data_IF_419746274456
#
_entry.id   IF_419746274456
#
_cell.length_a   1.000
_cell.length_b   1.000
_cell.length_c   1.000
_cell.angle_alpha   90.00
_cell.angle_beta   90.00
_cell.angle_gamma   90.00
#
_symmetry.space_group_name_H-M   'P 1'
#
loop_
_entity.id
_entity.type
_entity.pdbx_description
1 polymer ?
#
# COMPACT_ATOMS: atom_id res chain seq x y z
N UNK A 1 -12.13 37.26 10.97
CA UNK A 1 -10.80 36.65 11.32
C UNK A 1 -11.30 34.82 11.34
N UNK A 2 -12.21 34.49 11.84
CA UNK A 2 -12.60 33.06 12.12
C UNK A 2 -13.12 32.24 10.80
N UNK A 3 -13.13 32.92 9.60
CA UNK A 3 -13.86 32.11 8.64
C UNK A 3 -12.68 32.17 7.57
N UNK A 4 -11.54 33.30 7.87
CA UNK A 4 -10.22 32.96 6.95
C UNK A 4 -9.16 31.83 7.63
N UNK A 5 -9.76 31.75 9.64
CA UNK A 5 -8.97 30.45 9.68
C UNK A 5 -9.35 29.05 8.70
N UNK A 6 -10.70 29.16 8.84
CA UNK A 6 -11.55 28.34 8.04
C UNK A 6 -10.95 27.71 6.83
N UNK A 7 -11.16 28.96 5.93
CA UNK A 7 -10.41 28.96 4.47
C UNK A 7 -9.02 28.15 4.84
N UNK A 8 -7.89 28.67 5.04
CA UNK A 8 -6.45 28.50 5.38
C UNK A 8 -6.63 27.06 5.97
N UNK A 9 -7.28 26.51 6.69
CA UNK A 9 -7.82 25.31 7.17
C UNK A 9 -8.00 24.16 6.19
N UNK A 10 -8.75 24.14 5.52
CA UNK A 10 -9.33 24.07 3.82
C UNK A 10 -8.29 23.59 2.89
N UNK A 11 -7.82 25.15 2.59
CA UNK A 11 -6.71 25.09 1.36
C UNK A 11 -5.55 24.04 1.97
N UNK A 12 -5.42 24.56 3.56
CA UNK A 12 -4.12 23.85 3.58
C UNK A 12 -4.45 22.16 3.81
N UNK A 13 -5.61 21.39 3.94
CA UNK A 13 -6.23 20.02 4.00
C UNK A 13 -6.14 19.59 2.29
N UNK A 14 -6.68 20.35 1.32
CA UNK A 14 -6.49 20.17 -0.19
C UNK A 14 -4.90 19.88 -0.88
N UNK A 15 -4.36 21.00 -0.02
CA UNK A 15 -2.41 21.04 -0.53
C UNK A 15 -1.54 20.07 0.14
N UNK A 16 -2.39 19.11 1.00
CA UNK A 16 -1.56 17.93 1.83
C UNK A 16 -1.84 16.82 1.52
N UNK A 17 -2.36 16.84 0.17
CA UNK A 17 -3.15 15.56 -0.32
C UNK A 17 -2.08 15.18 -1.31
N UNK A 18 -1.19 14.08 -0.52
CA UNK A 18 -0.12 13.83 -2.61
C UNK A 18 -1.58 13.51 -3.53
N UNK A 19 -0.76 13.98 -4.86
CA UNK A 19 -1.27 13.58 -5.87
C UNK A 19 -0.33 13.02 -7.02
N UNK A 20 -1.13 12.00 -7.62
CA UNK A 20 0.44 11.40 -8.60
C UNK A 20 -0.03 11.66 -9.92
N UNK A 21 -1.10 13.00 -10.39
CA UNK A 21 -1.63 13.29 -11.91
C UNK A 21 -0.52 13.35 -12.92
N UNK A 22 -0.27 12.51 -13.65
CA UNK A 22 0.71 12.28 -14.85
C UNK A 22 1.62 11.50 -14.67
N UNK A 23 1.77 10.90 -13.28
CA UNK A 23 2.99 10.14 -12.96
C UNK A 23 2.70 8.47 -13.70
N UNK A 24 3.82 8.07 -14.24
CA UNK A 24 3.60 6.61 -14.60
C UNK A 24 4.50 6.03 -13.92
N UNK A 25 4.09 4.53 -14.40
CA UNK A 25 4.72 3.55 -13.75
C UNK A 25 5.56 3.19 -14.84
N UNK A 26 6.48 2.68 -15.51
CA UNK A 26 7.80 2.43 -16.91
C UNK A 26 8.82 0.69 -15.98
N UNK A 27 8.29 0.21 -16.81
CA UNK A 27 8.91 -1.38 -16.82
C UNK A 27 9.73 -1.22 -17.70
N UNK A 28 11.16 -1.10 -17.27
CA UNK A 28 12.56 -1.32 -17.09
C UNK A 28 13.14 -2.22 -17.65
N UNK A 29 13.67 -3.08 -18.55
CA UNK A 29 14.46 -4.15 -18.75
C UNK A 29 16.06 -3.44 -18.75
N UNK A 30 17.16 -4.12 -18.12
CA UNK A 30 18.39 -4.07 -17.95
C UNK A 30 19.01 -5.30 -18.79
N UNK A 31 19.73 -4.98 -20.10
CA UNK A 31 20.51 -6.29 -20.83
C UNK A 31 22.23 -6.76 -20.43
N UNK A 32 22.11 -5.72 -19.49
CA UNK A 32 23.77 -5.85 -18.71
C UNK A 32 24.14 -5.47 -17.30
N UNK A 33 24.70 -6.23 -16.78
CA UNK A 33 25.69 -5.65 -15.29
C UNK A 33 25.79 -4.17 -15.28
N UNK A 34 26.52 -3.36 -16.41
CA UNK A 34 26.39 -2.04 -16.68
C UNK A 34 24.99 -1.20 -16.57
N UNK A 35 24.52 -1.43 -17.35
CA UNK A 35 22.85 -1.02 -17.22
C UNK A 35 21.87 -1.19 -15.91
N UNK A 36 22.48 -2.36 -15.03
CA UNK A 36 21.86 -2.61 -13.56
C UNK A 36 22.92 -1.32 -13.00
N UNK A 37 23.33 -1.07 -13.08
CA UNK A 37 24.64 -0.33 -12.33
C UNK A 37 24.15 1.30 -12.46
N UNK A 38 23.67 1.42 -13.39
CA UNK A 38 23.11 2.62 -14.19
C UNK A 38 21.83 3.34 -13.44
N UNK A 39 20.69 2.34 -13.17
CA UNK A 39 19.62 1.97 -12.72
C UNK A 39 19.77 2.11 -11.24
N UNK A 40 20.76 1.73 -10.75
CA UNK A 40 21.17 1.85 -9.27
C UNK A 40 21.75 3.31 -9.09
N UNK A 41 22.65 3.91 -10.23
CA UNK A 41 22.63 4.94 -9.52
C UNK A 41 21.64 5.96 -9.87
N UNK A 42 20.91 5.81 -10.56
CA UNK A 42 19.28 6.80 -10.70
C UNK A 42 18.46 6.83 -9.98
N UNK A 43 18.69 4.99 -8.61
CA UNK A 43 18.23 5.04 -7.93
C UNK A 43 17.92 6.38 -6.34
N UNK A 44 20.23 6.60 -6.48
CA UNK A 44 20.50 7.48 -5.80
C UNK A 44 20.05 8.73 -5.36
N UNK A 45 19.70 9.30 -6.98
CA UNK A 45 19.00 10.56 -6.94
C UNK A 45 17.92 11.19 -6.29
N UNK A 46 17.91 11.53 -5.65
CA UNK A 46 16.83 11.71 -4.80
C UNK A 46 16.07 13.06 -5.12
N UNK A 47 16.39 13.77 -5.91
CA UNK A 47 15.97 15.13 -6.93
C UNK A 47 14.53 14.95 -7.84
N UNK A 48 14.90 13.49 -8.34
CA UNK A 48 13.99 12.83 -9.21
C UNK A 48 12.84 12.26 -8.63
N UNK A 49 12.93 11.88 -7.28
CA UNK A 49 11.52 11.19 -6.33
C UNK A 49 10.68 9.99 -6.96
N UNK A 50 12.09 9.01 -7.38
CA UNK A 50 11.82 7.99 -8.33
C UNK A 50 11.28 6.90 -6.91
N UNK A 51 10.50 6.26 -7.26
CA UNK A 51 9.94 5.12 -6.32
C UNK A 51 10.22 3.90 -7.04
N UNK A 52 10.69 3.48 -6.53
CA UNK A 52 11.24 1.55 -7.10
C UNK A 52 10.75 0.63 -6.74
N UNK A 53 9.46 0.18 -7.62
CA UNK A 53 8.26 -0.98 -7.15
C UNK A 53 9.17 -2.67 -7.43
N UNK A 54 9.88 -2.18 -8.28
CA UNK A 54 10.45 -3.54 -8.21
C UNK A 54 12.21 -2.72 -8.75
N UNK A 55 13.33 -3.48 -7.45
CA UNK A 55 14.35 -2.57 -7.94
C UNK A 55 15.24 -3.36 -8.96
N UNK A 56 16.10 -2.51 -9.10
CA UNK A 56 17.31 -3.26 -10.53
C UNK A 56 17.88 -4.39 -9.32
N UNK A 57 18.39 -5.58 -9.54
CA UNK A 57 18.89 -6.79 -9.24
C UNK A 57 19.49 -7.48 -10.52
N UNK A 58 19.05 -8.23 -11.23
CA UNK A 58 20.31 -9.02 -12.32
C UNK A 58 19.68 -7.93 -13.87
N UNK A 59 20.37 -8.69 -14.82
CA UNK A 59 20.30 -8.55 -15.78
C UNK A 59 18.92 -9.20 -16.50
N UNK A 60 18.13 -8.68 -17.49
CA UNK A 60 16.87 -9.47 -18.19
C UNK A 60 15.97 -9.59 -16.86
N UNK A 61 16.11 -9.56 -15.87
CA UNK A 61 14.71 -8.96 -14.54
C UNK A 61 14.16 -7.99 -15.42
N UNK A 62 12.84 -7.75 -14.80
CA UNK A 62 12.45 -5.96 -14.91
C UNK A 62 12.12 -5.38 -13.66
N UNK A 63 12.40 -4.32 -13.79
CA UNK A 63 12.44 -2.88 -13.05
C UNK A 63 11.51 -2.73 -13.37
N UNK A 64 10.49 -2.04 -11.97
CA UNK A 64 9.26 -1.39 -12.53
C UNK A 64 9.44 -0.02 -11.57
N UNK A 65 9.21 1.06 -11.74
CA UNK A 65 9.61 2.48 -11.59
C UNK A 65 8.55 3.34 -11.61
N UNK A 66 7.54 4.19 -10.10
CA UNK A 66 6.72 5.08 -10.84
C UNK A 66 7.99 6.07 -10.61
N UNK A 67 7.86 7.20 -11.60
CA UNK A 67 7.97 8.38 -12.28
C UNK A 67 7.79 9.58 -11.67
N UNK A 68 7.20 9.92 -11.11
CA UNK A 68 6.88 11.64 -10.75
C UNK A 68 7.08 12.15 -12.39
N UNK A 69 5.49 12.84 -12.18
CA UNK A 69 5.33 13.68 -13.98
C UNK A 69 6.56 14.61 -14.20
N UNK A 70 7.02 15.31 -12.88
CA UNK A 70 7.92 16.47 -13.34
C UNK A 70 9.41 15.93 -13.36
N UNK A 71 10.02 14.77 -12.89
CA UNK A 71 11.15 13.88 -13.88
C UNK A 71 11.03 13.06 -14.89
N UNK A 72 9.55 12.52 -15.33
CA UNK A 72 9.34 12.06 -16.89
C UNK A 72 10.45 11.99 -17.71
N UNK A 73 10.22 13.22 -18.34
CA UNK A 73 11.40 13.50 -19.15
C UNK A 73 12.56 12.99 -19.12
N UNK A 74 12.84 13.73 -18.38
CA UNK A 74 14.10 13.51 -17.28
C UNK A 74 14.91 12.01 -17.54
N UNK A 75 13.90 10.84 -17.28
CA UNK A 75 14.46 9.53 -16.95
C UNK A 75 13.68 8.93 -18.32
N UNK A 76 13.28 9.22 -19.03
CA UNK A 76 13.09 8.61 -20.16
C UNK A 76 14.69 9.07 -21.61
N UNK A 77 14.98 10.05 -21.21
CA UNK A 77 16.07 10.59 -22.03
C UNK A 77 17.25 10.07 -21.18
N UNK A 78 17.19 9.71 -20.12
CA UNK A 78 18.18 8.93 -19.14
C UNK A 78 18.14 7.32 -19.83
N UNK A 79 16.96 7.10 -19.78
CA UNK A 79 16.77 5.79 -20.41
C UNK A 79 17.55 5.07 -22.02
N UNK A 80 17.26 6.29 -22.41
CA UNK A 80 17.20 6.48 -24.06
C UNK A 80 18.95 6.34 -24.45
N UNK A 81 19.33 7.23 -23.57
CA UNK A 81 20.89 7.51 -23.66
C UNK A 81 21.90 6.60 -23.63
N UNK A 82 20.90 5.96 -22.50
CA UNK A 82 22.01 4.65 -22.02
C UNK A 82 21.71 3.18 -22.99
N UNK A 83 20.23 3.57 -24.17
CA UNK A 83 20.19 2.54 -24.14
C UNK A 83 19.37 0.93 -23.79
N UNK A 84 18.78 1.80 -22.78
CA UNK A 84 17.81 0.94 -21.61
C UNK A 84 16.46 0.82 -22.11
N UNK A 85 15.54 0.31 -22.50
CA UNK A 85 14.38 -0.80 -22.63
C UNK A 85 13.65 -0.06 -21.82
N UNK A 86 12.66 0.43 -22.55
CA UNK A 86 11.30 0.35 -21.37
C UNK A 86 9.91 0.41 -22.07
N UNK A 87 8.68 0.37 -21.38
CA UNK A 87 7.75 -0.13 -21.69
C UNK A 87 6.53 0.94 -20.37
N UNK A 88 5.65 2.05 -20.46
CA UNK A 88 4.64 2.19 -19.32
C UNK A 88 3.82 0.86 -19.08
N UNK A 89 3.60 0.91 -18.18
CA UNK A 89 2.98 0.00 -17.37
C UNK A 89 1.53 0.85 -16.84
N UNK A 90 2.17 1.60 -16.55
CA UNK A 90 0.83 2.60 -16.02
C UNK A 90 0.76 4.14 -16.59
N UNK A 91 0.06 4.40 -17.85
CA UNK A 91 0.20 5.73 -18.31
C UNK A 91 -0.02 6.91 -17.13
N UNK A 92 -1.02 6.69 -16.28
CA UNK A 92 -1.12 8.17 -15.17
C UNK A 92 -1.49 7.45 -13.66
N UNK A 93 -0.74 7.15 -12.81
CA UNK A 93 -1.14 6.33 -11.78
C UNK A 93 -2.10 7.17 -10.89
N UNK A 94 -2.67 8.08 -11.06
CA UNK A 94 -3.73 9.06 -10.58
C UNK A 94 -5.08 8.32 -10.35
N UNK A 95 -5.01 8.19 -12.04
CA UNK A 95 -6.78 7.42 -12.34
C UNK A 95 -6.86 6.15 -11.95
N UNK A 96 -5.78 5.36 -11.36
CA UNK A 96 -6.01 3.85 -10.80
C UNK A 96 -6.29 4.29 -9.36
N UNK A 97 -5.40 5.23 -8.62
CA UNK A 97 -5.74 5.86 -7.95
C UNK A 97 -7.16 6.34 -7.08
N UNK A 98 -7.94 7.34 -7.75
CA UNK A 98 -8.81 7.80 -8.08
C UNK A 98 -9.77 6.59 -8.10
N UNK A 99 -10.12 5.67 -9.40
CA UNK A 99 -10.74 4.52 -9.10
C UNK A 99 -10.56 3.54 -7.97
N UNK A 100 -9.66 3.22 -7.41
CA UNK A 100 -9.48 2.36 -6.14
C UNK A 100 -10.40 3.68 -5.14
N UNK A 101 -10.18 4.66 -4.87
CA UNK A 101 -11.19 5.60 -3.66
C UNK A 101 -12.26 5.56 -4.05
N UNK A 102 -13.02 5.31 -5.10
CA UNK A 102 -14.54 5.50 -5.96
C UNK A 102 -15.16 4.12 -5.62
N UNK A 103 -14.40 2.92 -5.67
CA UNK A 103 -14.56 1.51 -4.99
C UNK A 103 -14.83 1.37 -4.02
N UNK A 104 -14.15 2.41 -2.96
CA UNK A 104 -14.06 2.22 -1.53
C UNK A 104 -14.96 2.81 -0.85
N UNK A 105 -15.21 4.24 -1.52
CA UNK A 105 -16.70 4.69 -0.78
C UNK A 105 -17.56 4.31 -1.48
N UNK A 106 -17.69 3.66 -2.79
CA UNK A 106 -19.34 2.97 -3.02
C UNK A 106 -19.36 1.52 -1.94
N UNK A 107 -18.46 0.96 -1.55
CA UNK A 107 -18.27 -0.11 -0.71
C UNK A 107 -18.79 0.33 0.61
N UNK A 108 -17.68 1.27 1.21
CA UNK A 108 -18.43 1.51 2.29
C UNK A 108 -20.42 2.09 2.47
N UNK A 109 -20.60 3.05 1.41
CA UNK A 109 -21.97 2.76 0.99
C UNK A 109 -23.07 1.48 1.34
N UNK A 110 -22.68 0.71 0.60
CA UNK A 110 -23.37 -1.04 0.85
C UNK A 110 -23.11 -1.28 2.01
N UNK A 111 -22.03 -1.77 2.16
CA UNK A 111 -21.75 -2.12 4.27
C UNK A 111 -23.06 -1.84 4.90
N UNK A 112 -22.82 -0.12 5.06
CA UNK A 112 -24.24 0.13 5.96
C UNK A 112 -25.09 -0.17 5.67
N UNK A 113 -25.79 -0.56 4.42
CA UNK A 113 -27.25 -1.05 3.94
C UNK A 113 -27.04 -2.60 4.15
N UNK A 114 -26.51 -2.95 4.22
CA UNK A 114 -26.58 -4.19 4.66
C UNK A 114 -26.00 -5.12 5.55
N UNK A 115 -25.12 -4.44 6.36
CA UNK A 115 -24.69 -4.57 7.66
C UNK A 115 -23.66 -6.09 7.85
N UNK A 116 -22.95 -5.92 6.42
CA UNK A 116 -21.95 -7.81 6.15
C UNK A 116 -20.99 -6.59 6.03
N UNK A 117 -19.78 -6.87 6.28
CA UNK A 117 -18.50 -7.06 5.73
C UNK A 117 -17.77 -7.43 4.49
N UNK A 118 -17.62 -6.85 3.14
CA UNK A 118 -17.19 -7.42 1.93
C UNK A 118 -15.74 -7.45 2.02
N UNK A 119 -15.67 -8.02 1.89
CA UNK A 119 -13.92 -9.25 1.90
C UNK A 119 -13.42 -9.00 0.72
N UNK A 120 -14.49 -8.48 -0.45
CA UNK A 120 -13.98 -8.01 -1.65
C UNK A 120 -13.50 -6.93 -2.46
N UNK A 121 -13.16 -5.68 -0.78
CA UNK A 121 -13.24 -4.48 -1.62
C UNK A 121 -12.15 -4.03 -0.09
N UNK A 122 -11.21 -2.78 -0.43
CA UNK A 122 -10.60 -2.19 0.50
C UNK A 122 -11.20 -1.49 1.87
N UNK A 123 -10.58 -1.54 2.89
CA UNK A 123 -11.30 -1.42 3.75
C UNK A 123 -10.20 0.16 4.82
N UNK A 124 -10.86 0.59 5.13
CA UNK A 124 -9.59 1.34 6.63
C UNK A 124 -9.35 0.94 7.76
N UNK A 125 -8.09 1.00 8.41
CA UNK A 125 -7.90 0.36 9.15
C UNK A 125 -8.90 0.44 10.39
N UNK A 126 -9.59 1.08 10.58
CA UNK A 126 -10.87 1.11 11.55
C UNK A 126 -11.63 0.10 11.29
N UNK A 127 -12.44 -0.12 10.28
CA UNK A 127 -13.02 -0.92 9.50
C UNK A 127 -12.58 -2.39 9.62
N UNK A 128 -10.99 -2.52 9.23
CA UNK A 128 -10.45 -3.69 9.79
C UNK A 128 -10.60 -4.07 11.33
N UNK A 129 -10.30 -3.27 12.21
CA UNK A 129 -10.11 -3.30 13.30
C UNK A 129 -12.09 -3.48 13.96
N UNK A 130 -12.77 -3.28 13.96
CA UNK A 130 -13.89 -3.06 14.02
C UNK A 130 -14.67 -4.96 13.55
N UNK A 131 -13.95 -4.80 12.16
CA UNK A 131 -13.98 -6.41 11.71
C UNK A 131 -13.62 -7.79 12.52
N UNK A 132 -12.58 -7.34 12.62
CA UNK A 132 -11.71 -8.28 13.81
C UNK A 132 -12.57 -8.39 15.33
N UNK A 133 -12.86 -7.20 15.70
CA UNK A 133 -13.71 -7.24 17.09
C UNK A 133 -14.46 -8.37 16.81
N UNK A 134 -16.02 -7.91 15.68
CA UNK A 134 -16.98 -8.88 15.09
C UNK A 134 -16.72 -10.37 15.55
N UNK A 135 -15.41 -10.41 14.43
CA UNK A 135 -15.14 -12.23 14.42
C UNK A 135 -14.99 -13.12 15.47
N UNK A 136 -14.18 -12.35 16.52
CA UNK A 136 -13.78 -12.35 17.83
C UNK A 136 -15.36 -12.82 18.77
N UNK A 137 -15.99 -11.95 18.52
CA UNK A 137 -17.48 -11.94 19.17
C UNK A 137 -18.41 -12.65 18.42
N UNK A 138 -18.03 -13.47 17.28
CA UNK A 138 -18.81 -14.16 16.44
C UNK A 138 -18.45 -16.07 17.40
N UNK A 139 -16.86 -15.38 17.42
CA UNK A 139 -16.34 -16.93 16.80
C UNK A 139 -15.44 -16.97 18.30
N UNK A 140 -16.09 -16.70 19.61
CA UNK A 140 -15.27 -16.87 20.99
C UNK A 140 -14.58 -18.34 21.55
N UNK A 141 -15.04 -18.88 21.13
CA UNK A 141 -14.25 -20.42 21.42
C UNK A 141 -13.08 -20.92 20.55
N UNK A 142 -13.48 -20.14 19.45
CA UNK A 142 -12.13 -20.06 18.42
C UNK A 142 -11.45 -19.08 17.98
N UNK A 143 -11.55 -17.79 18.66
CA UNK A 143 -10.94 -16.65 17.62
C UNK A 143 -10.65 -16.03 18.96
N UNK A 144 -9.64 -15.64 19.81
CA UNK A 144 -9.74 -14.20 20.47
C UNK A 144 -8.64 -13.52 19.20
N UNK A 145 -8.68 -11.88 19.62
CA UNK A 145 -7.95 -10.66 19.09
C UNK A 145 -6.94 -10.37 20.74
N UNK A 146 -5.51 -10.03 20.24
CA UNK A 146 -4.83 -9.89 21.36
C UNK A 146 -3.95 -8.49 20.81
N UNK A 147 -3.59 -7.86 21.49
CA UNK A 147 -3.16 -6.38 21.37
C UNK A 147 -1.41 -6.64 21.43
N UNK A 148 -0.67 -6.89 20.55
CA UNK A 148 0.68 -7.33 20.85
C UNK A 148 1.88 -6.26 20.98
N UNK A 149 1.49 -4.88 21.07
CA UNK A 149 2.03 -3.90 20.75
C UNK A 149 1.39 -3.06 20.46
N UNK A 150 2.15 -1.52 19.89
CA UNK A 150 1.78 -0.60 19.23
C UNK A 150 2.76 -0.19 18.35
N UNK A 151 2.15 0.74 17.40
CA UNK A 151 3.21 1.33 16.38
C UNK A 151 4.11 2.26 16.59
N UNK A 152 4.85 2.76 15.64
CA UNK A 152 5.45 4.42 16.53
C UNK A 152 4.41 4.94 16.25
N UNK A 153 3.27 5.40 15.96
CA UNK A 153 2.37 6.40 15.96
C UNK A 153 1.21 6.00 16.79
N UNK A 154 1.79 5.24 17.51
CA UNK A 154 0.65 4.57 18.87
C UNK A 154 -0.17 3.87 18.36
N UNK A 155 -0.64 3.41 17.90
CA UNK A 155 -1.66 2.76 17.00
C UNK A 155 -1.85 1.45 17.43
N UNK A 156 -2.72 0.56 18.56
CA UNK A 156 -2.59 -0.86 18.72
C UNK A 156 -2.38 -1.71 17.73
N UNK A 157 -1.56 -2.74 17.57
CA UNK A 157 -1.31 -4.12 16.95
C UNK A 157 -2.22 -5.08 17.28
N UNK A 158 -2.55 -5.54 16.70
CA UNK A 158 -3.73 -6.62 16.90
C UNK A 158 -3.14 -7.91 16.15
N UNK A 159 -3.48 -8.62 16.73
CA UNK A 159 -3.41 -10.47 16.43
C UNK A 159 -4.60 -11.00 16.86
N UNK A 160 -5.12 -11.55 15.83
CA UNK A 160 -6.22 -13.25 15.89
C UNK A 160 -5.60 -14.19 16.42
N UNK A 161 -5.73 -14.59 17.52
CA UNK A 161 -5.68 -15.96 17.59
C UNK A 161 -6.52 -17.04 17.67
N UNK A 162 -6.30 -18.32 17.05
CA UNK A 162 -6.78 -19.14 17.08
C UNK A 162 -6.53 -20.31 18.75
N UNK A 163 -7.90 -20.73 18.76
CA UNK A 163 -7.82 -20.79 20.28
C UNK A 163 -7.89 -22.73 19.55
N UNK A 164 -7.33 -23.84 19.91
CA UNK A 164 -7.23 -25.06 19.99
C UNK A 164 -7.66 -25.73 21.62
N UNK A 165 -9.02 -26.89 21.29
CA UNK A 165 -8.95 -27.18 22.55
C UNK A 165 -7.64 -27.74 23.65
N UNK A 166 -7.04 -27.80 24.45
CA UNK A 166 -6.52 -28.54 25.25
C UNK A 166 -6.70 -29.94 25.27
N UNK A 167 -5.76 -30.67 25.21
CA UNK A 167 -5.97 -32.01 24.65
C UNK A 167 -5.83 -32.29 26.18
N UNK A 168 -6.79 -33.07 27.06
CA UNK A 168 -6.38 -33.46 28.60
C UNK A 168 -5.35 -34.40 27.86
N UNK A 169 -4.09 -34.64 29.05
CA UNK A 169 -3.29 -35.38 29.34
C UNK A 169 -4.01 -36.37 29.85
N UNK A 170 -4.23 -37.28 29.72
CA UNK A 170 -4.94 -38.10 30.20
C UNK A 170 -3.97 -38.51 31.55
N UNK A 171 -4.74 -38.73 32.91
CA UNK A 171 -3.54 -39.39 33.68
C UNK A 171 -3.69 -40.88 33.53
N UNK A 172 -2.79 -41.90 33.69
CA UNK A 172 -2.60 -43.42 33.50
C UNK A 172 -3.11 -43.42 34.57
N UNK A 173 -3.57 -44.21 34.43
CA UNK A 173 -4.69 -45.39 35.85
C UNK A 173 -3.43 -46.57 35.90
N UNK A 174 -2.54 -46.18 37.07
CA UNK A 174 -1.74 -47.17 37.77
C UNK A 174 -2.70 -48.29 38.06
N UNK A 175 -2.57 -49.48 37.30
CA UNK A 175 -2.58 -50.62 37.98
C UNK A 175 -1.65 -51.09 39.23
#
# INVERSE_FOLDING_TARGET
MRLILFFSALIGAAWCLETFVGDQVLRVKASSEEQISKLQLLETLEHLQLDFWLRPSHPALPVDIRVPFASLQAVKVFLESHHIDYAILVKDLQVAVDEEREEMVSNQRRERSSSDFNYAAYHSLEDIYTALDSLAAAYPSLVSKQKIGETYEKRPMYILKQLSPKLKKGRGQTL
#
